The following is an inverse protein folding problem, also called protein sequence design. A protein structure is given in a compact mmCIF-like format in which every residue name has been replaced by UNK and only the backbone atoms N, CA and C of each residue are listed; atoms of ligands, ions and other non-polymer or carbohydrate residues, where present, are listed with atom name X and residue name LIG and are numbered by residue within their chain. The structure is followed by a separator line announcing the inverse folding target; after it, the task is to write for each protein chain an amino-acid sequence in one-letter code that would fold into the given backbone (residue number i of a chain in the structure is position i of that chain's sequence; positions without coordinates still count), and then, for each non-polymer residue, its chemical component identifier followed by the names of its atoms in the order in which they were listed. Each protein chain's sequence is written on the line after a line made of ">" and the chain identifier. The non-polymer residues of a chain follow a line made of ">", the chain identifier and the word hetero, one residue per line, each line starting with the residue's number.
data_IF_034466527885
#
_entry.id   IF_034466527885
#
_cell.length_a   1.000
_cell.length_b   1.000
_cell.length_c   1.000
_cell.angle_alpha   90.00
_cell.angle_beta   90.00
_cell.angle_gamma   90.00
#
_symmetry.space_group_name_H-M   'P 1'
#
loop_
_entity.id
_entity.type
_entity.pdbx_description
1 polymer ?
#
# COMPACT_ATOMS: atom_id res chain seq x y z
N UNK A 1 10.05 -10.72 -28.96
CA UNK A 1 11.04 -11.81 -28.09
C UNK A 1 10.72 -13.11 -27.89
N UNK A 2 11.52 -13.86 -29.25
CA UNK A 2 11.67 -15.17 -28.92
C UNK A 2 12.97 -15.52 -30.12
N UNK A 3 14.10 -16.39 -29.79
CA UNK A 3 14.43 -17.33 -30.61
C UNK A 3 14.14 -18.49 -29.46
N UNK A 4 13.33 -19.44 -29.60
CA UNK A 4 12.81 -20.47 -28.82
C UNK A 4 13.07 -20.20 -27.57
N UNK A 5 12.15 -19.32 -26.96
CA UNK A 5 12.64 -18.72 -25.65
C UNK A 5 13.79 -17.63 -26.02
N UNK A 6 15.30 -18.05 -25.39
CA UNK A 6 16.02 -17.06 -26.14
C UNK A 6 17.78 -17.54 -26.56
N UNK A 7 17.74 -18.96 -26.57
CA UNK A 7 16.91 -19.90 -26.94
C UNK A 7 16.78 -20.55 -25.20
N UNK A 8 15.92 -22.06 -25.36
CA UNK A 8 15.02 -22.48 -23.95
C UNK A 8 14.89 -21.75 -22.58
N UNK A 9 15.73 -21.26 -22.47
CA UNK A 9 15.49 -19.92 -21.60
C UNK A 9 16.27 -18.16 -21.74
N UNK A 10 17.44 -18.55 -21.53
CA UNK A 10 18.77 -18.63 -22.56
C UNK A 10 18.66 -20.17 -22.56
N UNK A 11 18.92 -20.50 -21.24
CA UNK A 11 18.79 -22.16 -21.73
C UNK A 11 17.82 -23.18 -20.71
N UNK A 12 18.59 -22.35 -19.44
CA UNK A 12 17.42 -22.64 -18.06
C UNK A 12 17.11 -21.63 -16.82
N UNK A 13 18.00 -20.37 -17.27
CA UNK A 13 17.54 -19.44 -15.78
C UNK A 13 17.45 -18.02 -17.00
N UNK A 14 17.66 -18.05 -17.97
CA UNK A 14 16.52 -17.02 -18.76
C UNK A 14 17.78 -16.16 -19.65
N UNK A 15 18.71 -15.32 -18.79
CA UNK A 15 17.71 -13.57 -19.02
C UNK A 15 19.26 -12.84 -19.55
N UNK A 16 18.51 -12.69 -20.99
CA UNK A 16 19.20 -11.58 -21.72
C UNK A 16 18.05 -10.55 -21.57
N UNK A 17 18.41 -9.70 -20.69
CA UNK A 17 17.61 -8.11 -20.61
C UNK A 17 17.44 -7.43 -22.09
N UNK A 18 17.70 -7.60 -22.91
CA UNK A 18 17.48 -6.38 -23.59
C UNK A 18 18.01 -7.08 -25.22
N UNK A 19 18.82 -8.55 -25.49
CA UNK A 19 19.35 -9.77 -26.42
C UNK A 19 19.29 -8.61 -27.96
N UNK A 20 20.83 -8.79 -28.09
CA UNK A 20 21.39 -7.84 -29.13
C UNK A 20 22.91 -8.91 -29.51
N UNK A 21 22.91 -10.08 -29.34
CA UNK A 21 24.17 -11.22 -29.04
C UNK A 21 25.00 -10.32 -28.37
N UNK A 22 24.29 -10.23 -26.79
CA UNK A 22 24.82 -10.07 -25.14
C UNK A 22 24.93 -10.91 -24.43
N UNK A 23 25.64 -10.76 -23.44
CA UNK A 23 25.41 -12.12 -22.34
C UNK A 23 25.43 -11.39 -20.80
N UNK A 24 25.73 -10.41 -20.75
CA UNK A 24 25.85 -9.59 -19.32
C UNK A 24 25.25 -7.79 -19.54
N UNK A 25 24.36 -8.08 -18.01
CA UNK A 25 23.58 -6.62 -18.03
C UNK A 25 24.53 -5.30 -18.69
N UNK A 26 25.78 -5.47 -18.23
CA UNK A 26 26.86 -4.39 -18.52
C UNK A 26 27.01 -4.10 -20.06
N UNK A 27 27.12 -5.34 -20.80
CA UNK A 27 27.45 -5.16 -21.96
C UNK A 27 26.59 -4.51 -22.59
N UNK A 28 25.05 -4.91 -22.44
CA UNK A 28 24.10 -4.29 -22.95
C UNK A 28 24.12 -2.84 -22.73
N UNK A 29 24.07 -2.48 -21.53
CA UNK A 29 24.33 -0.61 -21.02
C UNK A 29 25.00 -0.08 -21.54
N UNK A 30 26.67 -0.90 -21.89
CA UNK A 30 27.64 0.08 -22.82
C UNK A 30 27.45 -0.14 -24.40
N UNK A 31 26.92 -0.81 -24.76
CA UNK A 31 26.84 -0.83 -26.44
C UNK A 31 25.03 -0.35 -26.81
N UNK A 32 24.03 -0.14 -25.86
CA UNK A 32 22.70 -0.26 -26.36
C UNK A 32 21.79 0.62 -25.04
N UNK A 33 22.96 1.46 -24.09
CA UNK A 33 22.02 2.03 -22.98
C UNK A 33 21.26 1.53 -22.10
N UNK A 34 20.57 1.97 -21.07
CA UNK A 34 20.63 1.64 -20.17
C UNK A 34 19.22 1.04 -19.86
N UNK A 35 19.12 -0.32 -19.45
CA UNK A 35 17.23 -1.37 -19.50
C UNK A 35 16.32 -0.50 -18.56
N UNK A 36 17.40 -0.55 -16.98
CA UNK A 36 16.15 -0.09 -16.32
C UNK A 36 16.08 1.41 -16.42
N UNK A 37 15.25 1.99 -16.65
CA UNK A 37 14.29 3.30 -16.80
C UNK A 37 14.48 3.59 -15.31
N UNK A 38 15.36 4.68 -15.17
CA UNK A 38 15.63 5.78 -14.34
C UNK A 38 14.53 6.60 -13.67
N UNK A 39 13.48 6.39 -12.88
CA UNK A 39 12.47 7.15 -12.36
C UNK A 39 13.22 8.38 -12.03
N UNK A 40 12.65 9.35 -12.62
CA UNK A 40 13.47 10.69 -11.75
C UNK A 40 12.09 10.16 -10.67
N UNK A 41 13.41 10.65 -9.26
CA UNK A 41 12.61 10.54 -7.95
C UNK A 41 12.21 12.04 -7.96
N UNK A 42 10.61 12.50 -7.33
CA UNK A 42 10.78 13.88 -7.37
C UNK A 42 10.96 14.49 -6.15
N UNK A 43 11.17 13.62 -5.33
CA UNK A 43 12.08 14.04 -3.79
C UNK A 43 13.53 14.04 -3.69
N UNK A 44 14.35 14.86 -4.03
CA UNK A 44 15.95 14.51 -3.75
C UNK A 44 15.61 14.64 -2.06
N UNK A 45 17.16 13.92 -1.45
CA UNK A 45 17.14 14.18 -0.14
C UNK A 45 16.80 15.21 0.99
N UNK A 46 17.75 16.20 -0.06
CA UNK A 46 17.12 17.91 1.02
C UNK A 46 16.05 18.27 0.65
N UNK A 47 14.89 17.83 -0.18
CA UNK A 47 13.73 17.74 -0.15
C UNK A 47 13.44 17.50 1.05
N UNK A 48 13.51 16.07 1.48
CA UNK A 48 13.00 15.59 2.35
C UNK A 48 13.34 15.52 3.64
N UNK A 49 14.80 16.25 3.82
CA UNK A 49 14.81 16.45 4.73
C UNK A 49 14.21 18.13 5.60
N UNK A 50 14.04 18.73 4.47
CA UNK A 50 13.66 19.93 4.85
C UNK A 50 12.58 19.65 4.89
N UNK A 51 11.44 19.03 4.63
CA UNK A 51 9.74 18.10 4.66
C UNK A 51 9.93 18.32 6.28
N UNK A 52 10.95 17.31 6.80
CA UNK A 52 10.70 17.06 7.60
C UNK A 52 11.07 18.17 9.03
N UNK A 53 11.51 18.93 8.95
CA UNK A 53 12.70 20.02 9.44
C UNK A 53 11.73 20.94 9.94
N UNK A 54 11.20 21.76 8.77
CA UNK A 54 9.78 22.32 8.90
C UNK A 54 8.61 22.14 9.34
N UNK A 55 8.03 20.55 9.45
CA UNK A 55 7.12 19.74 10.26
C UNK A 55 7.18 19.81 11.51
N UNK A 56 8.72 19.34 11.53
CA UNK A 56 8.73 19.06 13.34
C UNK A 56 9.03 20.88 14.03
N UNK A 57 9.33 21.63 13.36
CA UNK A 57 9.40 22.96 14.41
C UNK A 57 8.31 23.92 14.31
N UNK A 58 7.27 23.15 13.33
CA UNK A 58 5.66 23.65 13.99
C UNK A 58 5.35 22.93 14.49
N UNK A 59 5.77 22.81 15.93
CA UNK A 59 5.63 21.67 17.02
C UNK A 59 4.02 20.89 16.94
N UNK A 60 3.56 19.45 15.83
CA UNK A 60 2.55 18.95 15.18
C UNK A 60 2.07 18.15 16.09
N UNK A 61 0.69 18.94 16.49
CA UNK A 61 0.02 17.96 17.69
C UNK A 61 -1.21 17.54 16.33
N UNK A 62 -1.92 16.29 17.20
CA UNK A 62 -2.88 15.28 16.55
C UNK A 62 -4.08 16.08 15.65
N UNK A 63 -4.28 17.51 16.39
CA UNK A 63 -5.11 18.34 15.64
C UNK A 63 -4.54 19.21 14.28
N UNK A 64 -3.52 19.69 14.65
CA UNK A 64 -2.61 20.79 13.70
C UNK A 64 -1.99 19.97 12.31
N UNK A 65 -1.68 18.82 12.40
CA UNK A 65 -0.52 17.83 11.68
C UNK A 65 -1.23 17.59 10.87
N UNK A 66 -2.63 17.98 10.15
CA UNK A 66 -3.03 17.66 9.08
C UNK A 66 -3.25 19.03 8.44
N UNK A 67 -2.60 20.14 8.81
CA UNK A 67 -2.88 21.85 8.31
C UNK A 67 -1.28 22.54 7.91
N UNK A 68 -0.64 21.83 9.20
CA UNK A 68 1.26 21.79 9.20
C UNK A 68 1.56 20.98 7.52
N UNK A 69 0.87 19.95 7.24
CA UNK A 69 0.91 19.18 6.30
C UNK A 69 0.61 19.60 4.66
N UNK A 70 -0.36 20.90 4.78
CA UNK A 70 -0.91 21.33 3.71
C UNK A 70 0.20 22.54 3.23
N UNK A 71 0.55 23.12 4.25
CA UNK A 71 1.62 24.81 4.44
C UNK A 71 2.39 23.88 3.83
N UNK A 72 3.93 23.01 4.56
CA UNK A 72 4.65 22.73 4.21
C UNK A 72 4.51 21.85 2.76
N UNK A 73 3.43 21.18 2.04
CA UNK A 73 3.12 21.17 0.78
C UNK A 73 3.17 22.15 -0.22
N UNK A 74 2.26 23.25 0.12
CA UNK A 74 1.97 24.10 -0.51
C UNK A 74 3.32 24.96 -0.92
N UNK A 75 4.55 25.38 0.05
CA UNK A 75 5.43 26.02 0.13
C UNK A 75 6.58 24.94 -0.76
N UNK A 76 6.72 23.58 -0.43
CA UNK A 76 7.66 22.66 -1.37
C UNK A 76 6.89 23.17 -2.64
N UNK A 77 5.71 23.01 -3.56
CA UNK A 77 4.91 22.73 -4.35
C UNK A 77 4.63 21.22 -4.61
N UNK A 78 4.42 20.56 -3.72
CA UNK A 78 4.44 19.34 -3.72
C UNK A 78 3.27 18.57 -3.12
N UNK A 79 2.35 17.52 -3.04
CA UNK A 79 1.19 16.85 -3.09
C UNK A 79 0.99 16.98 -1.32
N UNK A 80 -0.12 17.24 -0.42
CA UNK A 80 -0.08 16.83 1.46
C UNK A 80 -0.04 15.50 0.83
N UNK A 81 -0.34 14.58 0.30
CA UNK A 81 0.03 13.42 0.19
C UNK A 81 1.54 12.70 0.30
N UNK A 82 2.11 13.37 -0.29
CA UNK A 82 3.46 13.45 -1.07
C UNK A 82 4.11 13.62 0.10
N UNK A 83 4.19 14.82 0.89
CA UNK A 83 4.79 15.29 2.30
C UNK A 83 4.46 14.35 3.18
N UNK A 84 3.37 13.80 3.36
CA UNK A 84 2.63 12.77 4.37
C UNK A 84 3.68 11.28 4.49
N UNK A 85 3.78 11.04 3.25
CA UNK A 85 4.53 10.11 2.51
C UNK A 85 6.05 9.77 3.14
N UNK A 86 6.47 11.36 2.48
CA UNK A 86 7.99 11.39 3.31
C UNK A 86 7.79 11.56 5.22
N UNK A 87 7.15 12.10 5.86
CA UNK A 87 7.03 12.27 7.56
C UNK A 87 6.42 11.11 7.49
N UNK A 88 6.13 10.00 7.01
CA UNK A 88 5.39 8.89 7.84
C UNK A 88 6.90 8.26 7.53
N UNK A 89 7.44 8.00 6.74
CA UNK A 89 8.28 7.44 6.29
C UNK A 89 10.08 7.88 7.39
N UNK A 90 9.90 8.80 7.55
CA UNK A 90 11.10 9.55 8.52
C UNK A 90 10.05 9.28 10.28
N UNK A 91 9.00 9.08 10.34
CA UNK A 91 8.93 8.31 11.94
C UNK A 91 7.58 9.28 12.64
N UNK A 92 8.01 10.69 11.93
CA UNK A 92 7.52 11.55 12.60
C UNK A 92 6.36 11.87 12.30
N UNK A 93 5.08 11.51 11.54
CA UNK A 93 4.16 12.05 11.26
C UNK A 93 3.50 11.42 12.39
N UNK A 94 2.90 12.61 13.31
CA UNK A 94 1.99 12.70 14.05
C UNK A 94 0.51 12.46 13.26
N UNK A 95 -0.22 10.86 13.61
CA UNK A 95 -1.63 10.98 13.32
C UNK A 95 -2.70 11.43 14.16
N UNK A 96 -3.66 12.02 13.75
CA UNK A 96 -5.03 12.85 14.18
C UNK A 96 -5.41 11.05 14.98
N UNK A 97 -5.50 11.44 16.45
CA UNK A 97 -6.10 10.38 17.46
C UNK A 97 -7.50 10.32 16.98
N UNK A 98 -8.03 9.05 15.80
CA UNK A 98 -9.33 8.77 16.32
C UNK A 98 -9.71 8.93 17.18
N UNK A 99 -11.02 9.60 17.63
CA UNK A 99 -12.24 9.37 18.55
C UNK A 99 -12.39 8.15 19.14
N UNK A 100 -12.36 7.74 20.11
CA UNK A 100 -12.05 6.13 20.90
C UNK A 100 -13.25 5.34 19.97
N UNK A 101 -13.02 4.26 19.50
CA UNK A 101 -14.03 3.83 18.99
C UNK A 101 -14.96 3.03 19.32
N UNK A 102 -15.94 3.48 19.99
CA UNK A 102 -16.52 2.31 20.81
C UNK A 102 -17.29 1.15 19.53
N UNK A 103 -17.62 0.17 20.32
CA UNK A 103 -17.21 -0.81 19.14
C UNK A 103 -18.62 -1.06 18.30
N UNK A 104 -19.41 -0.01 18.10
CA UNK A 104 -20.56 -0.24 17.41
C UNK A 104 -20.28 -0.71 15.64
N UNK A 105 -20.59 -2.19 15.42
CA UNK A 105 -20.10 -3.01 14.43
C UNK A 105 -20.21 -2.04 12.90
N UNK A 106 -19.48 -3.08 11.91
CA UNK A 106 -19.41 -2.42 10.77
C UNK A 106 -20.70 -2.63 9.79
N UNK A 107 -21.49 -1.90 9.62
CA UNK A 107 -22.67 -1.65 8.70
C UNK A 107 -21.80 -1.19 7.49
N UNK A 108 -20.35 -0.85 7.53
CA UNK A 108 -20.02 -0.82 6.07
C UNK A 108 -19.74 -2.14 5.59
N UNK A 109 -20.40 -2.38 4.15
CA UNK A 109 -20.41 -3.20 3.43
C UNK A 109 -18.81 -4.15 2.91
N UNK A 110 -18.48 -4.28 4.25
CA UNK A 110 -17.14 -5.36 3.82
C UNK A 110 -17.28 -6.65 3.51
N UNK A 111 -16.81 -7.29 2.67
CA UNK A 111 -16.70 -9.06 2.58
C UNK A 111 -16.96 -9.49 3.66
N UNK A 112 -18.19 -9.94 4.66
CA UNK A 112 -18.71 -11.09 6.02
C UNK A 112 -17.80 -12.05 5.29
N UNK A 113 -17.05 -12.80 5.76
CA UNK A 113 -16.85 -14.03 6.02
C UNK A 113 -17.65 -15.34 6.34
N UNK A 114 -17.97 -16.67 5.91
CA UNK A 114 -19.00 -17.49 6.21
C UNK A 114 -19.00 -17.88 7.39
N UNK A 115 -17.95 -17.45 8.10
CA UNK A 115 -18.30 -18.14 9.61
C UNK A 115 -19.05 -17.08 10.49
N UNK A 116 -18.85 -15.97 10.10
CA UNK A 116 -19.52 -14.51 10.58
C UNK A 116 -20.57 -14.28 9.83
N UNK A 117 -21.01 -14.93 9.09
CA UNK A 117 -22.60 -15.28 8.67
C UNK A 117 -23.43 -16.49 9.48
N UNK A 118 -22.67 -17.41 9.75
CA UNK A 118 -23.69 -18.79 9.90
C UNK A 118 -23.82 -18.19 11.26
N UNK A 119 -22.68 -17.37 12.09
CA UNK A 119 -22.56 -17.08 13.83
C UNK A 119 -24.08 -16.40 13.55
N UNK A 120 -24.03 -14.96 12.77
CA UNK A 120 -24.90 -13.99 13.50
C UNK A 120 -26.62 -14.85 13.25
N UNK A 121 -26.45 -16.04 12.16
CA UNK A 121 -28.07 -16.11 11.95
C UNK A 121 -28.25 -17.22 13.36
N UNK A 122 -27.21 -18.17 13.62
CA UNK A 122 -27.38 -18.67 14.81
C UNK A 122 -27.88 -17.98 15.98
N UNK A 123 -27.15 -16.94 16.30
CA UNK A 123 -27.37 -16.05 17.54
C UNK A 123 -28.99 -15.79 17.44
N UNK A 124 -29.79 -15.38 16.02
CA UNK A 124 -30.87 -14.75 15.70
C UNK A 124 -31.72 -15.92 15.83
N UNK A 125 -31.77 -16.77 15.29
CA UNK A 125 -32.93 -17.92 15.59
C UNK A 125 -32.33 -18.12 17.22
N UNK A 126 -31.85 -18.20 17.95
CA UNK A 126 -32.05 -18.61 19.24
C UNK A 126 -32.35 -17.39 19.92
N UNK A 127 -32.28 -16.52 19.66
CA UNK A 127 -33.08 -15.10 20.51
C UNK A 127 -34.25 -15.06 19.72
N UNK A 128 -34.67 -15.75 18.60
CA UNK A 128 -36.25 -15.65 18.40
C UNK A 128 -36.66 -17.50 18.91
N UNK A 129 -35.94 -17.88 19.70
CA UNK A 129 -36.75 -18.80 20.43
C UNK A 129 -37.09 -19.86 19.43
N UNK A 130 -36.20 -20.09 18.86
CA UNK A 130 -36.09 -21.71 17.36
C UNK A 130 -35.57 -22.26 17.59
N UNK A 131 -35.30 -23.41 17.82
CA UNK A 131 -34.15 -24.39 17.24
C UNK A 131 -32.82 -24.15 16.41
N UNK A 132 -31.69 -24.31 16.35
CA UNK A 132 -30.62 -24.08 15.24
C UNK A 132 -30.68 -25.41 14.78
N UNK A 133 -30.76 -25.25 13.43
CA UNK A 133 -30.37 -26.71 12.44
C UNK A 133 -28.74 -26.52 12.01
N UNK A 134 -27.58 -26.65 12.43
CA UNK A 134 -26.69 -26.34 12.20
C UNK A 134 -26.56 -26.76 10.37
N UNK A 135 -26.65 -28.34 10.67
CA UNK A 135 -26.82 -28.88 9.21
C UNK A 135 -27.45 -28.37 7.97
N UNK A 136 -28.58 -27.64 8.36
CA UNK A 136 -28.91 -26.24 7.57
C UNK A 136 -28.24 -25.14 7.16
N UNK A 137 -27.73 -24.37 8.44
CA UNK A 137 -26.94 -23.40 8.15
C UNK A 137 -25.75 -23.29 7.72
N UNK A 138 -25.34 -24.67 7.78
CA UNK A 138 -23.57 -25.23 7.21
C UNK A 138 -24.03 -24.72 5.93
N UNK A 139 -25.06 -25.09 5.25
CA UNK A 139 -25.29 -25.33 3.69
C UNK A 139 -26.11 -24.05 3.23
N UNK A 140 -26.08 -22.64 3.64
CA UNK A 140 -26.84 -21.55 3.49
C UNK A 140 -25.82 -21.00 2.76
N UNK A 141 -24.33 -20.87 2.98
CA UNK A 141 -23.30 -20.06 2.67
C UNK A 141 -22.53 -20.39 1.52
N UNK A 142 -22.17 -21.61 0.81
CA UNK A 142 -21.39 -22.10 -0.16
C UNK A 142 -20.62 -22.92 0.67
#
# INVERSE_FOLDING_TARGET
>A
MSDRYYQQMLDTTGWCPGFRNTTSIDEYEQKFSKIRRKRKMPWTDEMKSQAVEMYQDSEPTPETSMEIVKEVAEELGESPNGVRMILTKAGVYVRKTPAARTSTGSTGGGRVSVADAQDKLTSTISDAGQEVDAQIISKLTG
#
